data_IF_820339566514
#
_entry.id   IF_820339566514
#
_cell.length_a   1.000
_cell.length_b   1.000
_cell.length_c   1.000
_cell.angle_alpha   90.00
_cell.angle_beta   90.00
_cell.angle_gamma   90.00
#
_symmetry.space_group_name_H-M   'P 1'
#
loop_
_entity.id
_entity.type
_entity.pdbx_description
1 polymer ?
#
# COMPACT_ATOMS: atom_id res chain seq x y z
N UNK A 1 7.44 35.55 5.50
CA UNK A 1 6.11 35.28 5.56
C UNK A 1 5.00 34.47 5.02
N UNK A 2 6.16 33.43 4.49
CA UNK A 2 5.47 31.88 3.78
C UNK A 2 5.24 31.17 4.89
N UNK A 3 6.78 30.86 5.86
CA UNK A 3 6.69 29.77 6.74
C UNK A 3 5.26 29.59 7.34
N UNK A 4 5.25 30.87 7.88
CA UNK A 4 4.38 31.16 9.38
C UNK A 4 2.74 30.32 8.97
N UNK A 5 2.46 31.24 7.68
CA UNK A 5 0.65 30.39 7.41
C UNK A 5 0.74 29.11 7.01
N UNK A 6 1.65 28.39 6.84
CA UNK A 6 1.51 27.11 5.81
C UNK A 6 0.98 25.99 6.93
N UNK A 7 2.15 26.33 8.58
CA UNK A 7 2.43 25.40 9.27
C UNK A 7 0.82 25.20 10.33
N UNK A 8 -0.14 26.40 10.40
CA UNK A 8 -1.30 26.66 11.20
C UNK A 8 -2.14 25.22 10.88
N UNK A 9 -2.42 25.15 9.25
CA UNK A 9 -4.04 24.53 8.65
C UNK A 9 -3.43 22.81 9.06
N UNK A 10 -2.03 22.77 8.54
CA UNK A 10 -1.43 21.27 8.44
C UNK A 10 -1.21 20.67 9.74
N UNK A 11 -1.17 21.96 10.50
CA UNK A 11 -0.91 21.06 12.42
C UNK A 11 -2.43 20.80 12.63
N UNK A 12 -3.24 21.50 12.12
CA UNK A 12 -4.43 21.63 12.81
C UNK A 12 -5.65 20.58 11.89
N UNK A 13 -4.86 20.03 11.61
CA UNK A 13 -5.68 18.39 10.40
C UNK A 13 -7.13 19.22 9.46
N UNK A 14 -6.58 20.09 8.69
CA UNK A 14 -8.07 20.51 7.37
C UNK A 14 -7.39 20.19 6.38
N UNK A 15 -7.56 19.69 5.78
CA UNK A 15 -7.09 19.26 4.60
C UNK A 15 -7.83 20.33 3.61
N UNK A 16 -8.79 20.64 3.31
CA UNK A 16 -9.54 21.59 2.81
C UNK A 16 -9.29 23.62 2.81
N UNK A 17 -8.22 23.47 3.84
CA UNK A 17 -7.31 24.74 3.96
C UNK A 17 -6.20 24.51 3.40
N UNK A 18 -5.80 23.29 3.17
CA UNK A 18 -4.59 23.26 2.91
C UNK A 18 -4.56 23.16 1.50
N UNK A 19 -5.68 22.85 0.67
CA UNK A 19 -6.19 22.72 -0.77
C UNK A 19 -6.12 24.06 -1.47
N UNK A 20 -6.77 25.27 -0.84
CA UNK A 20 -7.21 26.43 -0.88
C UNK A 20 -5.46 26.55 -1.01
N UNK A 21 -4.60 26.69 0.28
CA UNK A 21 -3.48 27.59 -0.17
C UNK A 21 -2.58 26.54 -0.99
N UNK A 22 -2.47 25.35 -1.68
CA UNK A 22 -1.79 24.48 -2.60
C UNK A 22 -2.28 25.24 -4.23
N UNK A 23 -3.51 25.21 -4.01
CA UNK A 23 -3.84 25.94 -5.37
C UNK A 23 -3.01 27.43 -5.84
N UNK A 24 -3.88 28.03 -4.57
CA UNK A 24 -2.68 29.68 -4.65
C UNK A 24 -1.35 29.80 -4.78
N UNK A 25 -0.44 28.43 -4.18
CA UNK A 25 0.37 28.91 -4.52
C UNK A 25 0.97 28.70 -5.94
N UNK A 26 0.25 27.44 -6.77
CA UNK A 26 0.39 26.91 -7.95
C UNK A 26 0.00 27.81 -8.93
N UNK A 27 -0.61 29.34 -8.64
CA UNK A 27 -0.91 30.26 -9.59
C UNK A 27 -0.08 31.10 -9.45
N UNK A 28 0.31 31.61 -8.09
CA UNK A 28 0.79 32.82 -7.79
C UNK A 28 2.06 32.74 -7.32
N UNK A 29 2.93 31.50 -7.63
CA UNK A 29 4.16 31.26 -6.68
C UNK A 29 4.98 31.10 -7.71
N UNK A 30 6.20 31.50 -7.95
CA UNK A 30 7.92 31.20 -9.11
C UNK A 30 7.80 29.98 -8.65
N UNK A 31 9.19 29.09 -9.62
CA UNK A 31 9.70 28.10 -9.62
C UNK A 31 10.00 27.44 -7.63
N UNK A 32 10.11 26.25 -7.19
CA UNK A 32 10.35 25.96 -6.01
C UNK A 32 11.93 26.29 -6.11
N UNK A 33 12.76 26.15 -7.11
CA UNK A 33 14.25 26.62 -6.72
C UNK A 33 15.08 27.47 -6.63
N UNK A 34 14.03 28.94 -6.79
CA UNK A 34 14.46 30.27 -5.86
C UNK A 34 14.50 30.05 -4.76
N UNK A 35 14.11 29.28 -3.74
CA UNK A 35 13.71 29.72 -2.65
C UNK A 35 15.08 28.60 -2.05
N UNK A 36 15.76 29.19 -0.88
CA UNK A 36 16.27 28.36 0.17
C UNK A 36 16.38 26.65 0.31
N UNK A 37 17.10 25.82 0.56
CA UNK A 37 17.05 25.00 0.32
C UNK A 37 16.37 24.19 1.57
N UNK A 38 16.11 24.87 2.61
CA UNK A 38 15.56 24.53 3.93
C UNK A 38 14.03 24.23 3.44
N UNK A 39 13.82 25.98 3.16
CA UNK A 39 12.24 26.04 3.17
C UNK A 39 11.74 25.33 2.07
N UNK A 40 12.21 24.57 0.84
CA UNK A 40 12.06 23.84 -0.24
C UNK A 40 11.49 22.70 0.66
N UNK A 41 12.57 22.14 1.25
CA UNK A 41 12.36 20.80 2.00
C UNK A 41 11.29 20.51 2.88
N UNK A 42 10.83 21.72 3.70
CA UNK A 42 9.87 22.27 4.39
C UNK A 42 8.73 21.99 3.64
N UNK A 43 8.21 22.66 2.53
CA UNK A 43 7.23 22.88 1.59
C UNK A 43 6.61 21.67 1.59
N UNK A 44 7.95 20.67 0.81
CA UNK A 44 7.92 19.46 -0.57
C UNK A 44 7.43 17.88 0.72
N UNK A 45 8.09 18.37 2.33
CA UNK A 45 7.25 17.78 3.06
C UNK A 45 5.91 17.70 3.77
N UNK A 46 5.06 18.99 3.78
CA UNK A 46 4.14 19.47 3.90
C UNK A 46 2.80 18.74 2.46
N UNK A 47 3.52 19.53 1.37
CA UNK A 47 2.71 18.83 -0.02
C UNK A 47 2.88 17.49 -0.06
N UNK A 48 4.09 16.67 0.58
CA UNK A 48 4.09 15.12 0.23
C UNK A 48 2.56 14.72 1.49
N UNK A 49 3.08 15.10 2.69
CA UNK A 49 1.56 14.84 3.61
C UNK A 49 0.20 15.55 3.05
N UNK A 50 -0.04 16.09 2.37
CA UNK A 50 -1.41 16.91 1.69
C UNK A 50 -1.77 15.61 1.26
N UNK A 51 -0.89 15.27 -0.13
CA UNK A 51 -0.59 14.33 -1.11
C UNK A 51 -1.14 13.43 -0.26
N UNK A 52 -0.76 12.43 0.72
CA UNK A 52 -0.94 11.32 1.41
C UNK A 52 -2.49 11.24 1.83
N UNK A 53 -2.41 12.49 2.70
CA UNK A 53 -3.85 12.75 3.33
C UNK A 53 -5.03 12.63 2.41
N UNK A 54 -4.71 13.02 0.87
CA UNK A 54 -5.80 13.08 -0.44
C UNK A 54 -5.94 12.06 -0.94
N UNK A 55 -5.39 10.80 -0.43
CA UNK A 55 -5.15 9.53 -1.15
C UNK A 55 -4.07 9.26 -2.48
N UNK A 56 -3.30 10.57 -2.95
CA UNK A 56 -2.55 10.60 -4.31
C UNK A 56 -1.15 10.20 -3.48
N UNK A 57 -1.13 8.69 -3.40
CA UNK A 57 0.37 7.99 -2.96
C UNK A 57 1.41 8.48 -3.85
N UNK A 58 1.63 8.61 -5.06
CA UNK A 58 2.25 8.72 -5.75
C UNK A 58 2.86 9.81 -6.01
N UNK A 59 2.17 10.68 -6.17
CA UNK A 59 2.38 12.39 -5.95
C UNK A 59 3.11 12.59 -4.35
N UNK A 60 2.41 11.90 -3.12
CA UNK A 60 3.08 12.11 -1.84
C UNK A 60 4.65 11.52 -2.20
N UNK A 61 4.46 10.35 -2.73
CA UNK A 61 6.23 9.80 -2.67
C UNK A 61 7.04 10.61 -3.28
N UNK A 62 6.59 11.06 -4.46
CA UNK A 62 7.67 11.88 -5.22
C UNK A 62 8.08 13.37 -4.55
N UNK A 63 6.70 13.71 -3.98
CA UNK A 63 7.36 15.40 -3.15
C UNK A 63 8.11 14.65 -1.43
N UNK A 64 7.99 13.80 -1.55
CA UNK A 64 8.83 13.26 -0.25
C UNK A 64 10.20 12.68 -0.15
N UNK A 65 10.04 11.95 -1.23
CA UNK A 65 11.92 11.84 -2.29
C UNK A 65 12.51 12.76 -2.28
N UNK A 66 11.93 13.95 -2.93
CA UNK A 66 12.27 15.04 -2.86
C UNK A 66 12.95 15.60 -1.94
N UNK A 67 11.80 15.53 -1.03
CA UNK A 67 12.18 16.37 0.58
C UNK A 67 13.18 15.62 0.93
N UNK A 68 13.60 14.23 1.05
CA UNK A 68 14.49 13.16 1.84
C UNK A 68 15.71 13.68 1.15
N UNK A 69 15.92 13.69 -0.42
CA UNK A 69 17.33 13.99 -1.02
C UNK A 69 17.77 15.28 -0.79
N UNK A 70 16.66 15.75 -0.72
CA UNK A 70 17.38 17.40 -0.34
C UNK A 70 17.55 18.20 1.18
N UNK A 71 16.89 16.89 1.87
CA UNK A 71 17.50 17.53 3.27
C UNK A 71 19.09 16.94 3.41
N UNK A 72 19.84 17.68 3.96
CA UNK A 72 20.81 17.11 4.62
C UNK A 72 21.27 16.24 5.63
N UNK A 73 22.25 14.89 5.67
CA UNK A 73 22.31 13.83 6.73
C UNK A 73 22.62 14.50 8.06
N UNK A 74 23.17 15.67 8.44
CA UNK A 74 23.16 16.46 9.39
C UNK A 74 22.02 16.93 10.24
N UNK A 75 20.51 16.33 9.60
CA UNK A 75 19.54 17.06 9.92
C UNK A 75 18.37 15.58 10.38
N UNK A 76 19.10 14.88 11.28
CA UNK A 76 18.56 13.46 11.66
C UNK A 76 17.07 13.82 12.02
N UNK A 77 16.57 14.47 12.60
CA UNK A 77 15.49 14.86 13.07
C UNK A 77 14.89 15.04 11.89
N UNK A 78 14.70 15.80 10.93
CA UNK A 78 13.99 15.87 9.58
C UNK A 78 13.72 14.96 8.63
N UNK A 79 14.88 14.49 8.58
CA UNK A 79 15.34 12.65 7.93
C UNK A 79 14.30 11.83 8.00
N UNK A 80 14.23 11.56 9.70
CA UNK A 80 13.04 11.13 10.14
C UNK A 80 11.51 11.11 10.24
N UNK A 81 11.20 12.38 10.50
CA UNK A 81 9.87 12.58 10.05
C UNK A 81 9.43 12.57 7.99
N UNK A 82 10.31 12.67 7.46
CA UNK A 82 10.21 12.29 5.94
C UNK A 82 9.55 11.19 5.60
N UNK A 83 10.63 10.07 6.34
CA UNK A 83 11.40 8.79 6.36
C UNK A 83 9.83 7.97 6.78
N UNK A 84 8.91 8.53 7.65
CA UNK A 84 8.28 8.26 8.26
C UNK A 84 7.02 8.18 7.11
N UNK A 85 6.63 8.62 6.53
CA UNK A 85 5.61 9.41 5.29
C UNK A 85 6.37 8.66 4.17
N UNK A 86 7.21 8.81 4.30
CA UNK A 86 7.94 8.23 2.49
C UNK A 86 7.56 6.31 2.26
N UNK A 87 8.18 6.03 3.32
CA UNK A 87 8.30 4.18 3.81
C UNK A 87 6.75 4.18 3.83
N UNK A 88 5.64 5.12 4.84
CA UNK A 88 4.25 4.45 4.48
C UNK A 88 3.78 4.72 2.70
N UNK A 89 4.06 5.65 2.06
CA UNK A 89 3.60 5.84 0.46
C UNK A 89 4.13 4.61 -0.03
N UNK A 90 5.76 4.57 -0.06
CA UNK A 90 6.26 3.36 -0.83
C UNK A 90 5.68 1.82 -0.53
N UNK A 91 5.13 1.64 0.50
CA UNK A 91 5.00 0.56 0.68
C UNK A 91 3.35 0.13 0.40
N UNK A 92 2.52 1.46 0.62
CA UNK A 92 1.14 1.56 -0.24
C UNK A 92 1.11 1.45 -1.70
N UNK A 93 2.32 1.86 -2.48
CA UNK A 93 2.61 1.76 -3.60
C UNK A 93 3.40 0.35 -3.93
N UNK A 94 3.27 -0.75 -3.02
CA UNK A 94 3.79 -2.12 -3.16
C UNK A 94 5.52 -2.11 -3.47
N UNK A 95 6.35 -0.99 -2.69
CA UNK A 95 8.03 -0.67 -2.81
C UNK A 95 8.16 -0.92 -2.10
N UNK A 96 8.95 -1.80 -1.28
CA UNK A 96 9.41 -2.49 -0.22
C UNK A 96 10.79 -2.02 0.34
N UNK A 97 10.92 -1.61 1.29
CA UNK A 97 12.81 -1.11 1.97
C UNK A 97 13.85 -2.41 1.79
N UNK A 98 14.46 -1.40 1.26
CA UNK A 98 16.02 -2.22 0.97
C UNK A 98 16.81 -2.75 1.95
N UNK A 99 17.69 -3.13 1.83
CA UNK A 99 18.57 -3.57 3.37
C UNK A 99 19.83 -2.51 4.04
N UNK A 100 20.02 -1.95 2.48
CA UNK A 100 20.72 -0.48 2.19
C UNK A 100 20.06 0.29 3.84
N UNK A 101 18.81 0.30 3.34
CA UNK A 101 18.32 1.44 4.25
C UNK A 101 17.91 0.95 5.50
N UNK A 102 18.02 0.01 5.79
CA UNK A 102 18.33 -0.08 7.37
C UNK A 102 19.70 -0.10 8.15
N UNK A 103 20.94 0.12 7.18
CA UNK A 103 21.99 0.65 7.42
C UNK A 103 22.02 2.02 7.94
N UNK A 104 21.34 2.84 7.85
CA UNK A 104 21.61 4.31 8.03
C UNK A 104 20.42 4.24 9.62
N UNK A 105 21.39 5.56 10.38
CA UNK A 105 21.32 5.56 11.93
C UNK A 105 19.60 6.57 11.96
N UNK A 106 19.02 6.86 10.96
CA UNK A 106 18.01 7.66 11.11
C UNK A 106 16.32 6.98 10.63
N UNK A 107 16.44 5.75 10.15
CA UNK A 107 15.60 4.52 9.75
C UNK A 107 15.70 3.39 10.62
N UNK A 108 16.48 2.66 11.11
CA UNK A 108 16.33 1.49 11.20
C UNK A 108 15.43 1.00 12.57
N UNK A 109 15.18 1.83 13.32
CA UNK A 109 13.65 1.88 14.41
C UNK A 109 12.66 2.44 13.61
N UNK A 110 12.72 2.75 12.54
CA UNK A 110 11.33 3.37 12.05
C UNK A 110 11.07 1.95 11.33
N UNK A 111 11.79 1.67 10.35
CA UNK A 111 11.73 0.21 9.14
C UNK A 111 11.53 -1.10 10.16
N UNK A 112 12.07 -1.18 11.05
CA UNK A 112 11.28 -2.79 11.98
C UNK A 112 10.41 -2.17 12.70
N UNK A 113 9.30 -1.36 12.73
CA UNK A 113 7.73 -1.23 12.98
C UNK A 113 7.38 -1.56 11.63
N UNK A 114 7.65 -1.07 10.66
CA UNK A 114 6.97 -1.72 9.32
C UNK A 114 7.24 -3.25 8.66
N UNK A 115 8.14 -3.81 9.12
CA UNK A 115 8.26 -5.29 9.02
C UNK A 115 8.11 -6.38 9.17
N UNK A 116 6.60 -6.66 10.05
CA UNK A 116 5.25 -7.31 10.03
C UNK A 116 4.87 -7.12 9.15
N UNK A 117 4.06 -5.99 8.71
CA UNK A 117 3.32 -5.49 7.35
C UNK A 117 3.89 -6.12 6.17
N UNK A 118 5.05 -5.39 6.13
CA UNK A 118 5.93 -6.10 4.58
C UNK A 118 5.95 -7.70 4.63
N UNK A 119 5.75 -8.46 5.57
CA UNK A 119 5.92 -9.58 5.75
C UNK A 119 4.55 -9.87 5.43
N UNK A 120 3.52 -9.64 5.90
CA UNK A 120 2.41 -10.10 5.56
C UNK A 120 1.64 -10.08 4.40
N UNK A 121 2.08 -8.58 3.93
CA UNK A 121 1.77 -8.10 2.02
C UNK A 121 2.28 -9.35 1.48
N UNK A 122 3.92 -9.69 1.39
CA UNK A 122 4.46 -10.77 0.59
C UNK A 122 3.99 -11.92 0.47
N UNK A 123 3.36 -12.23 1.93
CA UNK A 123 3.12 -13.75 2.25
C UNK A 123 1.92 -13.80 1.55
N UNK A 124 0.48 -12.83 1.62
CA UNK A 124 -0.68 -12.46 1.60
C UNK A 124 -0.94 -13.68 2.95
N UNK A 125 -0.45 -12.99 4.02
CA UNK A 125 -0.89 -13.02 5.94
C UNK A 125 -2.25 -12.27 5.93
N UNK A 126 -3.26 -12.64 5.75
CA UNK A 126 -4.03 -11.72 6.62
C UNK A 126 -4.41 -11.58 8.14
N UNK A 127 -3.54 -12.76 8.27
CA UNK A 127 -3.50 -12.72 10.04
C UNK A 127 -2.28 -12.09 10.85
N UNK A 128 -1.20 -12.09 10.14
CA UNK A 128 -0.10 -11.39 10.25
C UNK A 128 -0.31 -9.87 10.09
N UNK A 129 -1.20 -9.56 9.18
CA UNK A 129 -1.49 -8.11 8.68
C UNK A 129 -2.34 -7.76 10.12
N UNK A 130 -3.39 -7.95 10.47
CA UNK A 130 -4.28 -7.54 11.30
C UNK A 130 -3.36 -7.15 12.54
N UNK A 131 -2.69 -8.41 12.95
CA UNK A 131 -1.53 -7.97 13.99
C UNK A 131 -0.87 -7.33 14.02
N UNK A 132 -0.10 -6.78 12.96
CA UNK A 132 1.04 -5.79 12.45
C UNK A 132 0.75 -4.82 12.80
N UNK A 133 -0.53 -4.02 12.24
CA UNK A 133 -1.59 -2.74 12.41
C UNK A 133 -2.23 -2.87 13.55
N UNK A 134 -2.40 -3.99 14.44
CA UNK A 134 -3.65 -4.04 15.25
C UNK A 134 -2.83 -3.67 17.14
N UNK A 135 -3.62 -3.83 17.82
CA UNK A 135 -2.99 -3.75 19.31
C UNK A 135 -1.90 -4.93 19.89
N UNK A 136 -2.36 -5.81 19.37
CA UNK A 136 -0.98 -6.52 19.79
C UNK A 136 0.37 -6.44 18.94
N UNK A 137 0.73 -5.97 18.17
CA UNK A 137 1.99 -5.28 17.70
C UNK A 137 2.53 -4.18 18.42
N UNK A 138 1.85 -3.86 19.68
CA UNK A 138 2.17 -2.25 19.98
C UNK A 138 2.71 -1.40 19.42
N UNK A 139 2.56 -1.24 18.60
CA UNK A 139 2.64 0.06 17.12
C UNK A 139 1.75 0.33 16.88
N UNK A 140 0.30 0.22 17.23
CA UNK A 140 -1.28 0.83 16.68
C UNK A 140 -0.88 2.45 17.09
N UNK A 141 -0.75 2.76 18.38
CA UNK A 141 -1.06 4.16 18.90
C UNK A 141 0.11 4.91 18.19
N UNK A 142 1.75 4.38 17.63
CA UNK A 142 2.07 5.23 16.95
C UNK A 142 2.08 5.64 15.63
N UNK A 143 1.06 4.28 14.64
CA UNK A 143 0.91 4.24 13.67
C UNK A 143 -0.12 5.91 13.52
N UNK A 144 -1.14 5.71 14.37
CA UNK A 144 -2.02 6.24 14.87
C UNK A 144 -1.71 8.10 14.93
N UNK A 145 -0.87 8.07 15.51
CA UNK A 145 -0.27 9.35 16.18
C UNK A 145 0.64 10.24 14.74
N UNK A 146 1.01 8.87 14.02
CA UNK A 146 1.58 9.78 12.93
C UNK A 146 0.73 9.91 11.73
N UNK A 147 0.20 9.72 11.97
CA UNK A 147 -1.54 9.93 11.02
C UNK A 147 -1.30 8.67 9.37
N UNK A 148 -0.84 7.56 9.70
CA UNK A 148 -0.44 7.02 9.05
C UNK A 148 -1.39 5.49 9.13
N UNK A 149 -1.70 5.28 10.14
CA UNK A 149 -2.30 3.98 10.46
C UNK A 149 -3.97 3.87 9.36
N UNK A 150 -4.76 4.71 9.12
CA UNK A 150 -5.51 4.47 8.53
C UNK A 150 -5.49 3.80 6.68
N UNK A 151 -4.28 4.75 6.02
CA UNK A 151 -4.00 4.74 4.77
C UNK A 151 -3.58 3.18 4.62
N UNK A 152 -2.88 2.93 5.71
CA UNK A 152 -1.89 1.43 6.08
C UNK A 152 -3.07 0.21 5.95
N UNK A 153 -4.31 0.31 7.07
CA UNK A 153 -5.21 -0.71 6.99
C UNK A 153 -6.27 -0.21 5.58
N UNK A 154 -6.34 0.81 5.10
CA UNK A 154 -7.47 0.66 3.81
C UNK A 154 -6.57 0.27 2.41
N UNK A 155 -5.27 0.45 2.79
CA UNK A 155 -5.02 0.59 1.36
C UNK A 155 -3.88 -0.68 1.13
N UNK A 156 -3.54 -1.40 1.83
CA UNK A 156 -2.19 -2.19 2.05
C UNK A 156 -3.06 -3.72 2.32
N UNK A 157 -4.09 -3.68 3.13
CA UNK A 157 -5.22 -5.27 3.09
C UNK A 157 -5.51 -5.46 1.36
N UNK A 158 -5.65 -4.79 0.48
CA UNK A 158 -5.84 -5.20 -0.87
C UNK A 158 -4.61 -5.39 -1.52
N UNK A 159 -3.27 -5.01 -0.92
CA UNK A 159 -1.86 -5.57 -1.83
C UNK A 159 -2.01 -7.43 -0.93
N UNK A 160 -2.35 -7.43 0.54
CA UNK A 160 -2.57 -8.89 1.37
C UNK A 160 -3.65 -9.59 0.34
N UNK A 161 -4.76 -8.93 0.18
CA UNK A 161 -5.80 -9.31 -0.83
C UNK A 161 -5.03 -10.05 -1.98
N UNK A 162 -3.97 -8.89 -2.94
CA UNK A 162 -4.02 -9.85 -3.93
C UNK A 162 -2.58 -10.96 -4.32
N UNK A 163 -1.66 -10.72 -2.81
CA UNK A 163 -1.08 -12.18 -2.33
C UNK A 163 -1.65 -12.87 -1.99
N UNK A 164 -2.72 -13.12 -1.32
CA UNK A 164 -3.17 -13.98 -0.97
C UNK A 164 -3.78 -15.06 -2.07
N UNK A 165 -4.36 -14.15 -3.05
CA UNK A 165 -5.28 -14.87 -4.19
C UNK A 165 -3.90 -15.44 -5.15
N UNK A 166 -2.67 -14.85 -5.30
CA UNK A 166 -1.63 -15.61 -6.09
C UNK A 166 -1.30 -16.57 -5.34
N UNK A 167 -1.26 -16.80 -4.02
CA UNK A 167 -1.04 -18.01 -3.49
C UNK A 167 -2.10 -18.72 -4.06
N UNK A 168 -3.33 -18.65 -3.18
CA UNK A 168 -4.36 -19.58 -4.09
C UNK A 168 -4.08 -20.34 -5.08
N UNK A 169 -4.00 -19.18 -6.49
CA UNK A 169 -3.33 -19.23 -7.80
C UNK A 169 -2.80 -20.53 -8.11
N UNK A 170 -1.35 -20.49 -7.35
CA UNK A 170 0.04 -20.98 -7.43
C UNK A 170 -0.58 -22.17 -6.77
N UNK A 171 -1.58 -22.78 -5.51
CA UNK A 171 -1.80 -24.23 -5.19
C UNK A 171 -2.76 -24.69 -5.65
N UNK A 172 -3.61 -24.05 -6.43
CA UNK A 172 -4.80 -24.62 -7.25
C UNK A 172 -4.67 -24.80 -8.89
N UNK A 173 -3.76 -24.04 -9.54
CA UNK A 173 -3.33 -24.26 -10.67
C UNK A 173 -2.93 -25.44 -11.23
N UNK A 174 -3.38 -26.15 -11.85
CA UNK A 174 -2.56 -27.04 -12.61
C UNK A 174 -2.06 -26.92 -13.64
N UNK A 175 -0.75 -26.99 -14.07
CA UNK A 175 -0.32 -26.53 -15.12
C UNK A 175 -0.36 -27.58 -16.35
N UNK A 176 -1.03 -27.25 -17.62
CA UNK A 176 -1.49 -28.10 -18.32
C UNK A 176 -0.04 -28.78 -19.19
N UNK A 177 -0.14 -30.45 -19.08
CA UNK A 177 0.77 -31.35 -19.70
C UNK A 177 1.03 -30.70 -21.40
N UNK A 178 0.13 -30.86 -22.38
CA UNK A 178 0.16 -30.10 -23.20
C UNK A 178 0.29 -28.77 -23.45
N UNK A 179 1.58 -28.15 -24.03
CA UNK A 179 2.05 -27.24 -24.60
C UNK A 179 1.23 -26.35 -25.66
N UNK A 180 0.32 -27.17 -26.34
CA UNK A 180 -0.98 -26.72 -27.10
C UNK A 180 -1.96 -26.59 -26.58
N UNK A 181 -2.25 -26.54 -25.23
CA UNK A 181 -3.88 -26.66 -24.64
C UNK A 181 -3.57 -25.02 -24.54
N UNK A 182 -5.44 -24.89 -25.34
CA UNK A 182 -5.86 -23.55 -24.89
C UNK A 182 -6.80 -22.51 -23.48
N UNK A 183 -6.47 -24.34 -22.76
CA UNK A 183 -7.27 -23.58 -21.66
C UNK A 183 -6.95 -21.82 -20.47
N UNK A 184 -7.57 -21.38 -20.61
CA UNK A 184 -7.36 -20.36 -19.88
C UNK A 184 -7.02 -20.32 -18.24
N UNK A 185 -5.78 -20.08 -17.95
CA UNK A 185 -5.57 -20.31 -16.70
C UNK A 185 -6.56 -19.25 -15.92
N UNK A 186 -6.95 -20.53 -14.67
CA UNK A 186 -7.96 -19.43 -13.80
C UNK A 186 -7.69 -20.23 -12.38
N UNK A 187 -7.98 -19.20 -11.62
CA UNK A 187 -8.79 -19.12 -10.22
C UNK A 187 -9.85 -19.51 -10.15
N UNK A 188 -10.56 -20.57 -8.90
CA UNK A 188 -11.95 -20.32 -8.52
C UNK A 188 -12.07 -19.45 -7.47
N UNK A 189 -12.92 -18.99 -7.10
CA UNK A 189 -13.68 -17.89 -6.36
C UNK A 189 -13.77 -18.78 -5.37
N UNK A 190 -14.14 -20.13 -4.97
CA UNK A 190 -15.21 -20.61 -3.73
C UNK A 190 -13.43 -21.22 -3.45
N UNK A 191 -11.94 -21.44 -3.73
CA UNK A 191 -11.47 -21.97 -3.53
C UNK A 191 -10.71 -20.57 -2.56
N UNK A 192 -10.77 -19.27 -2.93
CA UNK A 192 -11.02 -18.23 -2.55
C UNK A 192 -11.27 -17.68 -1.16
N UNK A 193 -12.76 -18.12 -1.41
CA UNK A 193 -13.31 -18.35 -0.43
C UNK A 193 -13.65 -19.23 1.04
N UNK A 194 -12.71 -20.27 0.66
CA UNK A 194 -12.05 -21.40 1.79
C UNK A 194 -11.13 -20.87 2.36
N UNK A 195 -9.78 -20.40 1.83
CA UNK A 195 -8.81 -19.93 2.14
C UNK A 195 -9.09 -18.40 3.02
N UNK A 196 -10.31 -18.18 2.91
CA UNK A 196 -10.89 -16.41 3.69
C UNK A 196 -11.40 -17.09 5.00
N UNK A 197 -12.67 -18.13 4.91
CA UNK A 197 -13.21 -18.86 6.12
C UNK A 197 -12.21 -19.41 6.62
N UNK A 198 -11.21 -20.06 6.52
CA UNK A 198 -9.85 -20.37 7.11
C UNK A 198 -9.39 -19.27 8.01
N UNK A 199 -8.74 -18.19 7.28
CA UNK A 199 -8.20 -17.42 8.13
C UNK A 199 -9.08 -16.42 8.93
N UNK A 200 -10.41 -16.18 8.36
CA UNK A 200 -11.19 -15.97 9.45
C UNK A 200 -11.81 -16.82 11.43
N UNK A 201 -11.53 -17.68 10.67
CA UNK A 201 -11.94 -19.01 12.14
C UNK A 201 -10.25 -18.85 13.10
N UNK A 202 -9.39 -18.99 12.23
CA UNK A 202 -8.13 -18.57 12.63
C UNK A 202 -8.24 -17.43 13.61
N UNK A 203 -8.51 -16.06 12.88
CA UNK A 203 -8.66 -15.27 14.01
C UNK A 203 -9.16 -14.86 14.82
N UNK A 204 -10.15 -16.17 14.82
CA UNK A 204 -11.33 -16.11 16.05
C UNK A 204 -11.02 -17.61 16.80
N UNK A 205 -9.57 -17.81 16.65
CA UNK A 205 -8.66 -18.70 18.28
C UNK A 205 -9.31 -20.03 17.93
N UNK A 206 -9.90 -20.55 16.93
CA UNK A 206 -9.89 -21.49 15.90
C UNK A 206 -8.39 -22.27 15.77
N UNK A 207 -8.07 -23.39 16.46
CA UNK A 207 -6.64 -24.39 16.72
C UNK A 207 -7.13 -25.64 15.66
N UNK A 208 -6.26 -25.66 14.89
CA UNK A 208 -5.70 -27.17 14.65
C UNK A 208 -6.12 -27.56 15.76
N UNK A 209 -6.27 -28.81 15.72
CA UNK A 209 -6.64 -29.58 16.33
C UNK A 209 -4.88 -30.34 16.67
N UNK A 210 -4.26 -30.03 17.86
CA UNK A 210 -2.91 -30.91 18.41
C UNK A 210 -3.47 -32.15 18.53
N UNK A 211 -2.76 -33.20 18.14
CA UNK A 211 -2.70 -34.50 18.09
C UNK A 211 -1.70 -35.00 19.80
N UNK A 212 -3.10 -34.59 20.62
CA UNK A 212 -2.05 -34.74 22.05
C UNK A 212 -1.81 -36.41 22.28
N UNK A 213 -2.19 -37.17 21.26
CA UNK A 213 -2.09 -38.86 21.48
C UNK A 213 -0.40 -38.50 20.65
N UNK A 214 0.18 -38.22 19.42
CA UNK A 214 1.34 -37.67 18.86
C UNK A 214 1.98 -37.40 19.94
N UNK A 215 1.78 -36.40 20.56
CA UNK A 215 2.83 -35.62 21.64
C UNK A 215 3.38 -36.23 22.73
N UNK A 216 2.04 -37.19 23.12
CA UNK A 216 2.26 -37.79 24.26
C UNK A 216 2.96 -39.53 24.11
N UNK A 217 3.31 -39.54 22.82
CA UNK A 217 3.91 -41.28 22.49
C UNK A 217 5.09 -41.10 21.89
N UNK A 218 5.96 -40.16 22.13
CA UNK A 218 7.26 -39.86 22.03
C UNK A 218 8.00 -40.11 20.85
N UNK A 219 6.81 -39.99 19.58
CA UNK A 219 7.30 -40.26 18.25
C UNK A 219 6.76 -41.61 17.86
N UNK A 220 6.39 -42.23 18.19
CA UNK A 220 5.64 -43.70 17.99
C UNK A 220 4.09 -43.22 17.10
N UNK A 221 4.56 -42.60 16.10
CA UNK A 221 2.88 -42.68 15.35
C UNK A 221 2.81 -44.10 14.77
N UNK A 222 1.38 -44.85 14.69
CA UNK A 222 1.06 -45.83 14.24
C UNK A 222 0.28 -45.01 12.97
N UNK A 223 1.10 -46.47 11.95
CA UNK A 223 0.72 -45.68 10.23
C UNK A 223 -0.66 -44.92 10.27
N UNK A 224 -1.65 -45.35 10.61
CA UNK A 224 -3.01 -45.20 10.28
C UNK A 224 -3.29 -43.85 10.71
N UNK A 225 -2.96 -43.11 11.86
CA UNK A 225 -2.64 -41.26 12.39
C UNK A 225 -2.44 -40.64 11.55
N UNK A 226 -1.31 -40.92 10.58
CA UNK A 226 -1.07 -39.84 9.02
C UNK A 226 -2.17 -40.02 8.34
N UNK A 227 -3.27 -41.04 8.02
CA UNK A 227 -4.39 -40.96 7.27
C UNK A 227 -5.58 -40.35 7.79
N UNK A 228 -5.68 -39.89 9.30
CA UNK A 228 -6.72 -40.04 10.37
C UNK A 228 -7.06 -38.31 10.74
N UNK A 229 -6.32 -37.51 10.39
CA UNK A 229 -5.89 -36.16 10.81
C UNK A 229 -7.18 -35.48 10.69
N UNK A 230 -8.02 -34.67 11.37
CA UNK A 230 -9.11 -34.11 10.95
C UNK A 230 -8.30 -32.91 10.50
N UNK A 231 -8.74 -32.54 8.95
CA UNK A 231 -8.15 -31.39 8.39
C UNK A 231 -9.37 -30.61 9.02
N UNK A 232 -10.25 -30.34 9.45
CA UNK A 232 -11.10 -29.27 9.94
C UNK A 232 -10.88 -28.82 11.48
N UNK A 233 -10.62 -27.09 11.53
CA UNK A 233 -10.37 -26.72 12.07
C UNK A 233 -11.64 -27.33 13.75
N UNK A 234 -10.85 -27.55 14.97
CA UNK A 234 -11.82 -27.14 15.89
C UNK A 234 -12.39 -25.88 16.60
N UNK A 235 -13.27 -25.68 17.01
CA UNK A 235 -14.07 -24.63 17.69
C UNK A 235 -13.45 -24.53 18.96
N UNK A 236 -12.70 -23.65 19.42
CA UNK A 236 -12.63 -22.49 20.95
C UNK A 236 -13.71 -23.48 21.86
N UNK A 237 -12.90 -24.10 23.44
CA UNK A 237 -13.98 -24.50 24.00
C UNK A 237 -14.67 -23.32 24.71
N UNK A 238 -14.50 -22.11 24.87
CA UNK A 238 -15.19 -20.53 25.08
C UNK A 238 -15.80 -19.89 24.23
N UNK A 239 -16.04 -20.52 23.05
CA UNK A 239 -16.94 -20.07 21.43
C UNK A 239 -15.55 -19.24 21.43
N UNK A 240 -16.16 -18.97 19.85
CA UNK A 240 -15.26 -17.84 19.34
C UNK A 240 -14.71 -16.50 19.70
N UNK A 241 -13.76 -16.33 19.66
CA UNK A 241 -13.52 -15.41 19.86
C UNK A 241 -14.26 -13.65 19.37
N UNK A 242 -14.74 -13.25 20.06
CA UNK A 242 -15.36 -11.66 19.29
C UNK A 242 -14.46 -10.64 19.26
N UNK A 243 -14.67 -10.44 17.40
CA UNK A 243 -13.55 -9.89 17.25
C UNK A 243 -13.93 -8.08 16.84
N UNK A 244 -13.47 -7.04 17.07
CA UNK A 244 -13.77 -5.89 16.72
C UNK A 244 -14.08 -5.56 15.27
N UNK A 245 -14.84 -4.59 15.31
CA UNK A 245 -14.91 -4.41 13.56
C UNK A 245 -14.03 -4.30 12.88
N UNK A 246 -12.43 -3.53 12.87
CA UNK A 246 -11.40 -4.23 11.71
C UNK A 246 -10.39 -5.17 11.88
N UNK A 247 -10.79 -6.07 13.32
CA UNK A 247 -9.99 -7.05 13.17
C UNK A 247 -10.20 -8.43 12.59
N UNK A 248 -11.76 -8.50 12.03
CA UNK A 248 -11.87 -9.35 11.32
C UNK A 248 -11.29 -9.23 9.85
N UNK A 249 -12.36 -9.97 8.50
CA UNK A 249 -11.38 -10.08 7.55
C UNK A 249 -12.20 -9.35 6.38
N UNK A 250 -13.49 -9.25 7.21
CA UNK A 250 -14.38 -8.00 6.10
C UNK A 250 -14.82 -7.65 7.23
N UNK A 251 -15.73 -7.95 8.51
CA UNK A 251 -16.28 -7.00 8.94
C UNK A 251 -16.82 -8.02 10.67
N UNK A 252 -15.88 -7.57 12.12
CA UNK A 252 -15.49 -8.57 12.99
C UNK A 252 -15.91 -9.75 12.80
N UNK A 253 -16.92 -10.30 13.40
CA UNK A 253 -17.10 -11.86 12.96
C UNK A 253 -17.52 -12.53 12.14
N UNK A 254 -17.99 -11.49 10.36
CA UNK A 254 -18.73 -12.53 9.74
C UNK A 254 -17.96 -13.10 9.34
N UNK A 255 -18.71 -14.08 8.82
CA UNK A 255 -17.74 -15.30 7.57
C UNK A 255 -17.82 -14.83 6.55
N UNK A 256 -16.56 -14.68 5.60
CA UNK A 256 -16.70 -14.44 4.21
C UNK A 256 -17.43 -15.28 3.67
N UNK A 257 -18.54 -14.90 2.59
CA UNK A 257 -18.90 -15.85 1.34
C UNK A 257 -18.75 -15.40 0.40
N UNK A 258 -19.40 -16.63 -0.64
CA UNK A 258 -18.60 -15.89 -2.26
C UNK A 258 -19.14 -14.36 -2.37
N UNK A 259 -19.82 -13.99 -1.84
CA UNK A 259 -20.36 -11.87 -2.71
C UNK A 259 -19.36 -11.15 -2.39
N UNK A 260 -18.73 -11.32 -0.68
CA UNK A 260 -17.84 -10.78 -0.18
C UNK A 260 -16.39 -10.92 -0.99
N UNK A 261 -16.18 -11.86 -1.06
CA UNK A 261 -14.82 -12.71 -1.85
C UNK A 261 -14.94 -12.18 -3.51
N UNK A 262 -15.79 -12.14 -4.15
CA UNK A 262 -16.25 -11.71 -5.80
C UNK A 262 -16.21 -10.31 -5.71
N UNK A 263 -17.11 -9.77 -4.32
CA UNK A 263 -16.56 -8.04 -4.58
C UNK A 263 -14.73 -7.71 -4.86
N UNK A 264 -13.92 -8.63 -3.33
CA UNK A 264 -13.08 -7.86 -3.11
C UNK A 264 -11.94 -8.36 -4.81
N UNK A 265 -12.25 -9.24 -5.49
CA UNK A 265 -11.75 -10.08 -6.44
C UNK A 265 -11.83 -9.53 -7.40
N UNK A 266 -12.84 -8.27 -7.94
CA UNK A 266 -13.71 -7.49 -8.84
C UNK A 266 -12.90 -6.18 -8.34
N UNK A 267 -12.42 -6.04 -7.13
CA UNK A 267 -12.26 -4.11 -6.82
C UNK A 267 -10.57 -4.44 -7.17
N UNK A 268 -9.93 -5.83 -6.96
CA UNK A 268 -8.66 -6.16 -7.70
C UNK A 268 -8.28 -5.66 -9.23
N UNK A 269 -9.23 -6.51 -9.60
CA UNK A 269 -9.14 -6.34 -11.06
C UNK A 269 -9.25 -4.63 -11.42
N UNK A 270 -10.18 -3.83 -10.77
CA UNK A 270 -10.89 -2.35 -11.70
C UNK A 270 -9.21 -1.43 -10.22
N UNK A 271 -8.64 -2.02 -9.63
CA UNK A 271 -7.32 -1.55 -9.51
C UNK A 271 -5.89 -1.69 -10.12
N UNK A 272 -6.29 -2.24 -10.99
CA UNK A 272 -5.14 -3.50 -12.19
C UNK A 272 -4.32 -3.82 -11.37
N UNK A 273 -4.50 -4.61 -9.35
CA UNK A 273 -3.78 -5.00 -8.92
C UNK A 273 -3.49 -6.79 -9.72
N UNK A 274 -4.64 -7.29 -10.04
CA UNK A 274 -4.77 -8.75 -11.02
C UNK A 274 -5.21 -8.18 -12.27
N UNK A 275 -4.99 -8.80 -12.99
CA UNK A 275 -5.56 -8.74 -14.17
C UNK A 275 -5.96 -9.86 -15.15
N UNK A 276 -7.30 -9.60 -15.47
CA UNK A 276 -7.74 -10.56 -16.09
C UNK A 276 -9.82 -10.28 -16.25
N UNK A 277 -10.16 -11.16 -16.26
CA UNK A 277 -11.69 -10.89 -16.29
C UNK A 277 -12.57 -12.29 -14.93
N UNK A 278 -13.54 -11.49 -14.47
CA UNK A 278 -14.25 -12.42 -13.31
C UNK A 278 -15.57 -12.50 -14.30
N UNK A 279 -15.61 -14.36 -14.18
CA UNK A 279 -16.61 -14.98 -14.56
C UNK A 279 -17.58 -14.91 -13.18
N UNK A 280 -18.91 -14.51 -13.40
CA UNK A 280 -20.19 -14.20 -12.63
C UNK A 280 -20.51 -15.86 -12.77
N UNK A 281 -20.54 -16.16 -13.92
CA UNK A 281 -21.91 -17.27 -14.06
C UNK A 281 -20.77 -18.24 -13.97
N UNK A 282 -20.03 -18.61 -13.79
CA UNK A 282 -18.77 -19.54 -13.89
C UNK A 282 -17.76 -19.87 -12.44
N UNK A 283 -18.30 -18.54 -11.55
CA UNK A 283 -17.83 -18.06 -10.55
C UNK A 283 -16.20 -18.53 -10.49
N UNK A 284 -15.55 -18.06 -12.22
CA UNK A 284 -13.99 -17.92 -12.28
C UNK A 284 -13.45 -16.85 -12.37
N UNK A 285 -12.31 -16.45 -11.77
CA UNK A 285 -11.01 -15.49 -12.37
C UNK A 285 -10.56 -15.70 -13.73
N UNK A 286 -10.32 -15.35 -14.92
CA UNK A 286 -9.91 -16.03 -15.68
C UNK A 286 -8.21 -14.75 -16.29
N UNK A 287 -7.36 -15.55 -16.16
CA UNK A 287 -6.02 -14.75 -16.34
C UNK A 287 -5.57 -14.83 -18.65
N UNK A 288 -5.55 -13.35 -18.79
CA UNK A 288 -5.33 -12.86 -20.11
C UNK A 288 -4.22 -12.49 -20.33
N UNK A 289 -3.21 -13.06 -21.48
CA UNK A 289 -2.17 -13.23 -22.21
C UNK A 289 -1.30 -13.38 -21.52
N UNK A 290 -1.11 -14.61 -20.52
CA UNK A 290 -0.52 -15.73 -20.39
C UNK A 290 0.95 -16.16 -21.53
N UNK A 291 0.16 -16.49 -22.81
CA UNK A 291 1.49 -16.45 -24.03
C UNK A 291 1.95 -15.47 -24.31
N UNK A 292 1.57 -14.16 -24.14
CA UNK A 292 1.98 -12.86 -24.14
C UNK A 292 2.93 -12.49 -23.37
N UNK A 293 2.65 -12.49 -21.92
CA UNK A 293 3.40 -11.73 -20.77
C UNK A 293 4.31 -13.28 -20.35
N UNK A 294 4.75 -14.02 -20.84
CA UNK A 294 5.57 -15.27 -19.98
C UNK A 294 5.10 -16.10 -18.85
N UNK A 295 3.78 -16.17 -19.19
CA UNK A 295 3.10 -17.28 -17.94
C UNK A 295 1.99 -16.46 -17.30
N UNK A 296 1.20 -17.68 -16.88
CA UNK A 296 -0.01 -17.13 -16.06
C UNK A 296 0.15 -16.02 -15.20
N UNK A 297 1.22 -16.27 -14.30
CA UNK A 297 1.72 -15.53 -12.96
C UNK A 297 2.02 -13.81 -13.64
N UNK A 298 3.04 -14.18 -14.16
CA UNK A 298 3.21 -13.00 -14.82
C UNK A 298 2.19 -11.68 -15.32
N UNK A 299 1.45 -12.61 -16.40
CA UNK A 299 0.43 -12.24 -16.65
C UNK A 299 -1.01 -12.11 -15.87
N UNK A 300 -1.56 -11.90 -14.76
CA UNK A 300 -2.37 -11.96 -13.92
C UNK A 300 -2.02 -10.92 -12.64
N UNK A 301 -0.66 -11.20 -11.98
CA UNK A 301 -0.51 -10.22 -10.93
C UNK A 301 0.66 -9.76 -11.78
N UNK A 302 0.62 -8.10 -12.05
CA UNK A 302 1.76 -7.48 -12.75
C UNK A 302 2.09 -6.69 -11.58
N UNK A 303 3.35 -6.30 -11.67
CA UNK A 303 3.93 -5.66 -11.07
C UNK A 303 3.26 -4.07 -10.08
N UNK A 304 2.77 -4.41 -9.09
CA UNK A 304 2.25 -3.38 -8.19
C UNK A 304 2.32 -1.79 -8.82
N UNK A 305 4.36 -1.64 -8.26
CA UNK A 305 4.58 -0.30 -8.30
C UNK A 305 4.08 0.07 -10.13
N UNK A 306 4.52 -0.30 -10.39
CA UNK A 306 4.14 -0.35 -12.48
C UNK A 306 3.24 0.19 -12.55
N UNK A 307 1.88 -0.93 -12.36
CA UNK A 307 0.12 -0.38 -12.12
C UNK A 307 0.17 0.80 -11.72
N UNK A 308 0.65 0.78 -10.15
CA UNK A 308 -0.10 2.19 -9.45
C UNK A 308 0.62 3.39 -10.57
N UNK A 309 1.79 3.27 -10.71
CA UNK A 309 2.85 4.42 -11.58
C UNK A 309 1.70 4.90 -12.50
N UNK A 310 1.75 3.95 -13.35
CA UNK A 310 1.28 4.15 -14.58
C UNK A 310 -0.56 4.58 -14.32
N UNK A 311 -1.24 4.31 -13.48
CA UNK A 311 -2.36 4.83 -13.44
C UNK A 311 -2.49 6.33 -12.59
N UNK A 312 -1.39 6.24 -11.69
CA UNK A 312 -1.51 8.33 -11.31
C UNK A 312 -0.85 8.52 -12.61
N UNK A 313 -0.33 8.71 -13.34
CA UNK A 313 0.72 9.21 -14.21
C UNK A 313 -0.52 9.61 -15.46
N UNK A 314 -1.43 8.22 -15.56
CA UNK A 314 -2.85 8.48 -16.32
C UNK A 314 -3.95 9.41 -16.21
N UNK A 315 -4.48 9.73 -14.55
CA UNK A 315 -4.87 10.28 -13.89
C UNK A 315 -4.79 11.65 -14.05
N UNK A 316 -3.33 11.87 -14.05
CA UNK A 316 -2.83 13.30 -14.32
C UNK A 316 -2.62 13.43 -15.16
N UNK A 317 -3.06 13.65 -16.28
CA UNK A 317 -3.14 14.17 -17.69
C UNK A 317 -1.75 15.35 -18.03
N UNK A 318 -0.61 14.74 -18.36
CA UNK A 318 0.58 15.77 -18.65
C UNK A 318 1.52 16.74 -17.90
N UNK A 319 0.77 16.59 -16.69
CA UNK A 319 1.26 17.48 -15.81
C UNK A 319 1.91 17.63 -14.59
N UNK A 320 3.44 18.55 -14.42
CA UNK A 320 3.87 18.73 -13.04
C UNK A 320 2.64 18.56 -11.94
N UNK A 321 3.15 17.66 -11.03
CA UNK A 321 2.61 17.48 -9.43
C UNK A 321 1.70 18.87 -8.99
N UNK A 322 0.48 18.48 -8.56
CA UNK A 322 -0.53 19.37 -8.02
C UNK A 322 0.28 20.14 -6.57
N UNK A 323 0.82 20.88 -7.21
CA UNK A 323 1.55 22.20 -6.27
C UNK A 323 2.83 21.98 -5.97
N UNK A 324 3.46 21.22 -6.91
CA UNK A 324 4.63 21.48 -7.04
C UNK A 324 5.34 21.96 -8.55
N UNK A 325 5.57 23.03 -8.64
CA UNK A 325 6.00 24.19 -9.57
C UNK A 325 7.74 23.71 -9.85
N UNK A 326 8.02 23.03 -10.64
CA UNK A 326 9.27 22.50 -11.20
C UNK A 326 9.85 23.70 -12.30
N UNK A 327 9.13 24.33 -13.43
CA UNK A 327 9.66 24.96 -14.25
C UNK A 327 8.83 26.24 -14.18
N UNK A 328 9.20 27.35 -14.26
CA UNK A 328 8.99 28.61 -14.29
C UNK A 328 8.19 28.85 -15.85
N UNK A 329 6.42 28.74 -15.43
CA UNK A 329 5.55 28.74 -15.99
C UNK A 329 5.87 30.00 -17.01
N UNK A 330 6.22 30.05 -18.19
CA UNK A 330 6.00 30.90 -19.35
C UNK A 330 4.41 31.05 -19.73
N UNK A 331 3.56 31.89 -18.61
CA UNK A 331 2.22 31.82 -18.69
C UNK A 331 2.29 33.01 -20.12
N UNK A 332 1.78 32.35 -21.23
CA UNK A 332 1.43 33.38 -21.98
C UNK A 332 0.34 33.88 -21.67
N UNK A 333 0.32 35.20 -21.98
CA UNK A 333 -1.03 35.98 -21.23
C UNK A 333 -0.87 36.93 -20.24
N UNK A 334 0.11 37.49 -19.98
CA UNK A 334 -0.14 38.81 -18.45
C UNK A 334 1.31 39.45 -18.52
N UNK A 335 2.38 40.43 -19.45
CA UNK A 335 3.18 40.45 -19.40
C UNK A 335 3.67 41.13 -17.91
N UNK A 336 4.98 40.21 -17.43
CA UNK A 336 5.63 41.12 -16.81
C UNK A 336 6.95 41.17 -17.78
N UNK A 337 7.11 42.30 -18.34
CA UNK A 337 8.34 42.62 -18.70
C UNK A 337 9.78 42.57 -18.23
N UNK A 338 10.36 41.81 -18.48
CA UNK A 338 11.94 41.57 -17.81
C UNK A 338 12.60 42.74 -18.07
N UNK A 339 12.90 43.73 -17.04
CA UNK A 339 13.26 45.40 -17.08
C UNK A 339 15.18 45.12 -16.97
N UNK A 340 15.48 43.53 -17.41
CA UNK A 340 17.35 42.87 -16.91
C UNK A 340 17.68 44.68 -17.72
N UNK A 341 17.43 44.90 -18.93
CA UNK A 341 18.37 45.78 -19.78
C UNK A 341 17.98 47.34 -19.82
N UNK A 342 16.73 47.67 -18.93
CA UNK A 342 16.56 49.23 -18.99
C UNK A 342 17.00 49.91 -17.81
N UNK A 343 18.29 50.84 -19.05
CA UNK A 343 19.17 51.91 -19.03
C UNK A 343 18.17 53.31 -17.78
N UNK A 344 18.67 53.77 -16.82
CA UNK A 344 17.44 54.79 -16.85
C UNK A 344 17.85 56.16 -17.73
N UNK A 345 16.66 56.55 -17.67
CA UNK A 345 16.47 57.74 -18.81
C UNK A 345 17.13 58.72 -17.92
N UNK A 346 18.68 59.17 -19.39
CA UNK A 346 19.48 60.11 -18.64
C UNK A 346 20.93 60.00 -19.05
N UNK A 347 21.30 58.01 -18.84
CA UNK A 347 22.49 58.26 -19.04
C UNK A 347 23.35 58.46 -20.70
N UNK A 348 23.66 59.46 -21.24
CA UNK A 348 24.84 59.62 -21.80
C UNK A 348 25.78 58.38 -21.70
#
# INVERSE_FOLDING_TARGET
MITLNFLTPLKCRKPRLASQIFTNILQNSPPLGIYPAGQRVTYLYFLGRYHFTTNHFYHAQCCLEAAYSQCPNKFIKHRRLIMIHLVSANIILGRFPSKELFSRPETADILAKFLPLVKAIRTGDMILFKKALGPESGNQRWFFEKGILLPLLGRCEMLVWRSLARKVFLLTYHFPLDPNSRKAPTLDVQDMVTAAQYCQKVLEDWKMPIDNIAVAQSGRLHPNTMFNKPLHLTPPPEGPRKLGAQEGLIYGNTMPDYMHIEAIIASLVQQGLIYGFLSHSQGKFAIIGSKQRGGPVRAGFPNIWETLKLKAEQEGKDSEIPGWVQQQRTIGAGGVINLSGARPAGAD
#
